data_IF_557432664983
#
_entry.id   IF_557432664983
#
_cell.length_a   1.000
_cell.length_b   1.000
_cell.length_c   1.000
_cell.angle_alpha   90.00
_cell.angle_beta   90.00
_cell.angle_gamma   90.00
#
_symmetry.space_group_name_H-M   'P 1'
#
loop_
_entity.id
_entity.type
_entity.pdbx_description
1 polymer ?
#
# COMPACT_ATOMS: atom_id res chain seq x y z
N UNK A 1 -14.48 4.27 -1.40
CA UNK A 1 -14.70 2.89 -0.85
C UNK A 1 -12.97 2.45 -0.45
N UNK A 2 -12.80 1.55 0.36
CA UNK A 2 -11.43 0.91 0.91
C UNK A 2 -11.27 0.25 0.31
N UNK A 3 -9.89 -0.60 -0.44
CA UNK A 3 -9.76 -2.09 -0.92
C UNK A 3 -8.65 -2.67 0.17
N UNK A 4 -8.13 -3.57 0.26
CA UNK A 4 -7.35 -4.29 1.00
C UNK A 4 -6.16 -4.98 0.15
N UNK A 5 -5.63 -5.27 0.79
CA UNK A 5 -4.27 -6.05 0.02
C UNK A 5 -2.75 -5.93 0.88
N UNK A 6 -1.79 -6.69 0.68
CA UNK A 6 -1.05 -7.12 0.89
C UNK A 6 0.63 -6.67 0.48
N UNK A 7 1.45 -6.07 1.21
CA UNK A 7 2.38 -5.35 0.26
C UNK A 7 3.52 -6.64 -0.04
N UNK A 8 3.37 -6.40 -1.91
CA UNK A 8 4.07 -7.30 -2.22
C UNK A 8 5.91 -6.81 -2.61
N UNK A 9 6.29 -5.58 -2.43
CA UNK A 9 7.27 -5.22 -2.82
C UNK A 9 7.55 -3.58 -1.91
N UNK A 10 8.66 -3.38 -1.62
CA UNK A 10 8.75 -1.98 -1.06
C UNK A 10 10.14 -1.33 -0.74
N UNK A 11 10.86 -0.29 -1.50
CA UNK A 11 12.12 -0.49 -1.72
C UNK A 11 11.95 1.13 -0.81
N UNK A 12 12.51 1.43 0.59
CA UNK A 12 12.39 2.10 1.20
C UNK A 12 13.50 3.14 0.91
N UNK A 13 14.41 2.93 0.04
CA UNK A 13 15.34 4.30 -0.30
C UNK A 13 14.58 4.91 -1.59
N UNK A 14 14.25 4.27 -2.03
CA UNK A 14 13.45 4.68 -3.16
C UNK A 14 11.88 5.66 -2.96
N UNK A 15 11.35 4.87 -1.69
CA UNK A 15 10.09 5.08 -1.87
C UNK A 15 8.93 4.53 -2.48
N UNK A 16 9.11 3.44 -3.24
CA UNK A 16 8.04 2.95 -3.71
C UNK A 16 8.24 1.67 -3.79
N UNK A 17 7.23 0.73 -4.10
CA UNK A 17 6.91 -0.32 -4.34
C UNK A 17 5.67 -1.18 -4.95
N UNK A 18 4.68 -1.64 -4.66
CA UNK A 18 3.84 -2.30 -4.96
C UNK A 18 3.20 -2.84 -3.79
N UNK A 19 1.67 -3.44 -4.04
CA UNK A 19 0.69 -3.81 -3.75
C UNK A 19 -0.29 -5.19 -4.20
N UNK A 20 -0.64 -6.21 -3.79
CA UNK A 20 -1.33 -6.87 -4.25
C UNK A 20 -2.42 -7.06 -3.44
N UNK A 21 -3.53 -7.10 -4.48
CA UNK A 21 -4.70 -6.61 -3.97
C UNK A 21 -5.40 -8.49 -3.56
N UNK A 22 -6.28 -7.85 -2.69
CA UNK A 22 -6.77 -9.13 -1.97
C UNK A 22 -7.71 -10.04 -3.04
N UNK A 23 -8.59 -8.77 -3.48
CA UNK A 23 -9.86 -9.27 -4.66
C UNK A 23 -8.86 -9.59 -5.76
N UNK A 24 -7.73 -9.60 -5.76
CA UNK A 24 -7.19 -10.25 -7.41
C UNK A 24 -6.57 -9.16 -8.32
N UNK A 25 -6.14 -9.60 -9.20
CA UNK A 25 -5.68 -8.55 -10.33
C UNK A 25 -4.22 -8.09 -10.25
N UNK A 26 -4.18 -7.11 -11.07
CA UNK A 26 -2.63 -6.97 -10.97
C UNK A 26 -2.38 -6.15 -9.59
N UNK A 27 -1.00 -6.28 -9.36
CA UNK A 27 -0.61 -5.48 -8.36
C UNK A 27 -0.38 -4.11 -8.76
N UNK A 28 -0.79 -3.10 -7.87
CA UNK A 28 -0.67 -1.37 -8.09
C UNK A 28 0.31 -1.26 -6.81
N UNK A 29 1.19 -0.03 -8.11
CA UNK A 29 2.26 0.93 -7.69
C UNK A 29 1.48 1.23 -6.34
N UNK A 30 3.16 2.12 -5.61
CA UNK A 30 2.44 3.47 -4.74
C UNK A 30 3.72 3.73 -4.30
N UNK A 31 4.14 5.08 -3.81
CA UNK A 31 4.71 6.01 -3.43
C UNK A 31 5.15 6.15 -2.19
N UNK A 32 5.86 7.05 -1.87
CA UNK A 32 6.02 7.69 -0.72
C UNK A 32 5.21 8.11 0.09
N UNK A 33 4.07 9.48 -0.87
CA UNK A 33 3.44 10.44 -0.60
C UNK A 33 2.08 9.62 -0.47
N UNK A 34 1.91 8.20 -0.87
CA UNK A 34 0.77 7.72 -0.69
C UNK A 34 0.27 6.61 0.78
N UNK A 35 1.31 7.37 1.58
CA UNK A 35 1.48 6.38 2.75
C UNK A 35 0.37 7.30 3.96
N UNK A 36 -0.18 6.97 4.92
CA UNK A 36 -0.59 7.85 5.72
C UNK A 36 -0.05 8.22 6.74
N UNK A 37 0.94 7.33 7.03
CA UNK A 37 2.37 7.64 8.17
C UNK A 37 3.54 7.82 8.08
N UNK A 38 4.51 7.72 8.94
CA UNK A 38 5.68 8.38 8.59
C UNK A 38 6.17 6.73 8.33
N UNK A 39 6.99 6.49 7.09
CA UNK A 39 7.39 4.90 6.67
C UNK A 39 8.69 4.66 7.30
N UNK A 40 9.49 6.08 7.13
CA UNK A 40 10.81 5.84 7.91
C UNK A 40 10.90 5.26 9.68
N UNK A 41 9.85 5.66 10.06
CA UNK A 41 10.18 4.79 11.80
C UNK A 41 9.31 3.51 11.72
N UNK A 42 8.09 3.70 10.40
CA UNK A 42 7.33 2.51 10.67
C UNK A 42 6.94 1.29 9.18
N UNK A 43 8.41 1.10 8.71
CA UNK A 43 8.47 0.90 7.11
C UNK A 43 7.18 -0.20 7.06
N UNK A 44 6.83 -0.15 5.53
CA UNK A 44 5.78 -1.37 5.23
C UNK A 44 6.54 -2.58 5.19
N UNK A 45 6.32 -4.18 5.53
CA UNK A 45 7.14 -5.30 5.59
C UNK A 45 5.86 -5.95 4.21
N UNK A 46 7.10 -6.40 3.42
CA UNK A 46 6.10 -7.26 2.49
C UNK A 46 5.42 -8.43 3.24
N UNK A 47 4.25 -8.45 2.64
CA UNK A 47 3.05 -9.37 3.61
C UNK A 47 2.68 -8.83 4.25
N UNK A 48 2.67 -7.74 4.63
CA UNK A 48 1.75 -6.64 5.48
C UNK A 48 0.95 -6.43 4.79
N UNK A 49 -0.33 -6.53 5.88
CA UNK A 49 -1.83 -6.63 4.80
C UNK A 49 -2.26 -4.70 5.30
N UNK A 50 -2.95 -4.21 4.38
CA UNK A 50 -2.77 -2.41 4.10
C UNK A 50 -4.13 -2.45 3.25
N UNK A 51 -5.04 -1.09 3.95
CA UNK A 51 -5.95 -0.75 3.57
C UNK A 51 -5.55 0.29 2.57
N UNK A 52 -5.74 0.19 1.37
CA UNK A 52 -5.66 1.97 0.49
C UNK A 52 -7.23 2.34 -0.60
N UNK A 53 -6.50 3.38 -1.40
CA UNK A 53 -7.60 3.51 -2.16
C UNK A 53 -6.75 3.27 -3.60
N UNK A 54 -7.91 3.65 -4.92
CA UNK A 54 -7.07 3.04 -6.06
C UNK A 54 -7.73 4.75 -6.87
N UNK A 55 -6.00 5.06 -6.84
CA UNK A 55 -6.00 6.58 -7.60
C UNK A 55 -5.49 6.49 -9.08
N UNK A 56 -4.99 7.35 -9.78
CA UNK A 56 -4.51 7.13 -11.36
C UNK A 56 -3.03 7.91 -10.97
N UNK A 57 -2.57 7.74 -11.63
CA UNK A 57 -1.26 8.38 -12.16
C UNK A 57 -1.18 9.42 -12.86
N UNK A 58 -0.03 10.04 -13.14
CA UNK A 58 0.10 10.94 -14.21
C UNK A 58 0.35 10.28 -15.22
N UNK A 59 0.32 9.17 -15.61
CA UNK A 59 0.14 8.68 -16.87
C UNK A 59 -1.58 7.93 -17.54
N UNK A 60 -2.14 7.92 -16.24
CA UNK A 60 -3.45 7.63 -16.21
C UNK A 60 -3.21 5.53 -15.77
N UNK A 61 -2.26 5.24 -14.90
CA UNK A 61 -2.67 3.84 -14.44
C UNK A 61 -2.82 4.19 -13.12
N UNK A 62 -3.25 2.99 -12.67
CA UNK A 62 -4.10 3.15 -11.29
C UNK A 62 -2.91 2.87 -10.79
N UNK A 63 -3.05 3.01 -9.42
CA UNK A 63 -1.99 2.79 -8.56
C UNK A 63 -2.77 2.87 -7.09
N UNK A 64 -1.89 2.86 -5.89
CA UNK A 64 -2.72 2.89 -4.49
C UNK A 64 -1.98 3.66 -3.90
N UNK A 65 -3.53 4.37 -3.24
CA UNK A 65 -3.46 5.71 -2.34
C UNK A 65 -3.77 5.51 -1.13
N UNK A 66 -3.26 7.22 -0.40
CA UNK A 66 -4.27 6.47 0.84
C UNK A 66 -3.81 5.18 1.97
N UNK A 67 -2.50 4.73 1.68
CA UNK A 67 -2.65 3.49 2.05
C UNK A 67 -2.37 3.55 3.55
N UNK A 68 -2.73 2.47 4.46
CA UNK A 68 -3.49 2.47 6.18
C UNK A 68 -2.97 1.23 6.61
N UNK A 69 -2.10 1.46 7.87
CA UNK A 69 -2.11 -0.11 8.15
C UNK A 69 -3.73 0.07 9.15
N UNK A 70 -3.75 -1.29 8.28
CA UNK A 70 -4.71 -2.32 9.38
C UNK A 70 -4.50 -2.73 10.64
N UNK A 71 -5.26 -2.17 11.85
CA UNK A 71 -4.34 -2.46 13.03
C UNK A 71 -5.35 -3.97 13.25
N UNK A 72 -4.58 -4.94 13.60
CA UNK A 72 -5.07 -6.44 14.11
C UNK A 72 -6.01 -6.26 15.41
N UNK A 73 -7.34 -5.80 15.62
CA UNK A 73 -7.59 -5.99 16.96
C UNK A 73 -7.73 -7.13 17.32
N UNK A 74 -7.13 -8.05 17.24
CA UNK A 74 -7.47 -9.53 17.23
C UNK A 74 -6.59 -9.80 18.47
N UNK A 75 -7.02 -9.66 18.65
CA UNK A 75 -6.78 -9.49 19.27
C UNK A 75 -6.74 -9.91 19.68
N UNK A 76 -7.33 -10.41 19.39
CA UNK A 76 -7.31 -10.78 19.66
C UNK A 76 -7.29 -10.90 20.39
#
# INVERSE_FOLDING_TARGET
MKYFGTVNTFDVDQGKGSIKPEAGGDNLAFERSAFSWDIKANPPKTGQRLSYDVGTDSNSKPNAINLQMIEHAEKA
#
